data_IF_429724694685
#
_entry.id   IF_429724694685
#
_cell.length_a   1.000
_cell.length_b   1.000
_cell.length_c   1.000
_cell.angle_alpha   90.00
_cell.angle_beta   90.00
_cell.angle_gamma   90.00
#
_symmetry.space_group_name_H-M   'P 1'
#
loop_
_entity.id
_entity.type
_entity.pdbx_description
1 polymer ?
#
# COMPACT_ATOMS: atom_id res chain seq x y z
N UNK A 1 9.35 -6.37 -8.54
CA UNK A 1 8.65 -4.55 -7.79
C UNK A 1 9.30 -3.32 -8.12
N UNK A 2 8.62 -2.16 -8.59
CA UNK A 2 9.50 -0.93 -8.58
C UNK A 2 8.74 -0.04 -8.31
N UNK A 3 9.60 0.88 -7.20
CA UNK A 3 9.17 2.13 -6.55
C UNK A 3 9.49 3.25 -7.65
N UNK A 4 7.99 4.10 -8.25
CA UNK A 4 7.59 4.82 -8.98
C UNK A 4 6.88 5.86 -8.35
N UNK A 5 6.99 6.16 -7.04
CA UNK A 5 5.95 7.25 -6.26
C UNK A 5 6.58 8.52 -6.14
N UNK A 6 6.07 9.61 -6.23
CA UNK A 6 6.28 10.99 -6.54
C UNK A 6 6.45 11.13 -8.04
N UNK A 7 5.59 10.60 -8.51
CA UNK A 7 5.45 11.14 -10.00
C UNK A 7 6.93 10.15 -11.19
N UNK A 8 7.37 8.78 -10.13
CA UNK A 8 8.30 8.09 -10.74
C UNK A 8 9.38 9.06 -10.54
N UNK A 9 9.83 9.60 -9.24
CA UNK A 9 11.10 10.72 -9.11
C UNK A 9 11.25 11.61 -10.35
N UNK A 10 10.35 12.33 -10.72
CA UNK A 10 10.14 13.13 -11.71
C UNK A 10 9.74 12.36 -13.46
N UNK A 11 10.33 11.26 -13.42
CA UNK A 11 10.36 10.67 -14.38
C UNK A 11 8.85 10.30 -15.19
N UNK A 12 7.68 10.84 -14.46
CA UNK A 12 6.44 10.59 -15.75
C UNK A 12 5.81 9.10 -14.88
N UNK A 13 4.66 9.18 -13.81
CA UNK A 13 4.36 8.22 -13.26
C UNK A 13 4.08 7.07 -13.89
N UNK A 14 3.32 7.11 -15.14
CA UNK A 14 2.89 6.44 -16.50
C UNK A 14 3.61 6.08 -17.09
N UNK A 15 4.32 6.53 -17.68
CA UNK A 15 5.18 6.20 -18.78
C UNK A 15 6.34 5.19 -18.47
N UNK A 16 7.03 5.90 -17.14
CA UNK A 16 7.72 4.24 -16.19
C UNK A 16 7.02 2.90 -16.28
N UNK A 17 5.63 3.11 -15.68
CA UNK A 17 4.84 1.87 -15.32
C UNK A 17 4.61 1.13 -16.99
N UNK A 18 4.22 2.11 -18.35
CA UNK A 18 4.13 1.34 -19.24
C UNK A 18 5.56 0.71 -19.58
N UNK A 19 6.93 1.46 -19.21
CA UNK A 19 8.39 0.98 -19.79
C UNK A 19 8.96 -0.61 -19.06
N UNK A 20 7.52 -1.03 -17.91
CA UNK A 20 8.55 -1.91 -17.16
C UNK A 20 7.24 -2.97 -17.25
N UNK A 21 6.44 -3.42 -18.05
CA UNK A 21 5.34 -4.40 -17.67
C UNK A 21 5.23 -5.51 -16.96
N UNK A 22 6.48 -6.19 -17.47
CA UNK A 22 6.90 -7.56 -16.35
C UNK A 22 7.20 -7.25 -14.98
N UNK A 23 6.91 -5.98 -14.47
CA UNK A 23 6.98 -5.56 -12.92
C UNK A 23 6.26 -6.54 -11.96
N UNK A 24 6.34 -6.94 -11.69
CA UNK A 24 5.62 -7.80 -10.17
C UNK A 24 4.98 -6.83 -9.79
N UNK A 25 4.79 -6.11 -9.38
CA UNK A 25 4.35 -5.02 -8.81
C UNK A 25 4.81 -3.52 -8.78
N UNK A 26 3.86 -2.55 -8.54
CA UNK A 26 4.17 -1.04 -8.36
C UNK A 26 3.95 -0.21 -7.01
N UNK A 27 4.90 0.20 -6.55
CA UNK A 27 5.09 0.82 -5.06
C UNK A 27 5.15 2.58 -5.57
N UNK A 28 3.97 2.99 -5.03
CA UNK A 28 3.36 4.56 -4.57
C UNK A 28 3.16 4.95 -3.30
N UNK A 29 3.37 5.91 -2.90
CA UNK A 29 3.32 6.63 -1.61
C UNK A 29 1.86 7.17 -1.45
N UNK A 30 1.08 7.29 -2.32
CA UNK A 30 -0.60 7.78 -2.20
C UNK A 30 -1.41 7.38 -2.78
N UNK A 31 -2.66 7.40 -2.77
CA UNK A 31 -3.81 6.88 -3.46
C UNK A 31 -4.15 7.23 -4.81
N UNK A 32 -3.72 8.44 -5.10
CA UNK A 32 -3.96 9.37 -5.98
C UNK A 32 -2.70 8.91 -7.29
N UNK A 33 -1.63 8.59 -7.12
CA UNK A 33 -0.46 7.87 -7.67
C UNK A 33 -1.31 6.48 -8.71
N UNK A 34 -1.48 5.66 -7.32
CA UNK A 34 -2.56 4.61 -7.81
C UNK A 34 -3.74 4.47 -8.65
N UNK A 35 -4.54 5.00 -7.90
CA UNK A 35 -5.40 5.60 -9.18
C UNK A 35 -5.38 6.19 -10.55
N UNK A 36 -4.40 6.84 -10.73
CA UNK A 36 -3.74 7.25 -11.47
C UNK A 36 -2.96 6.53 -12.58
N UNK A 37 -2.52 5.46 -12.08
CA UNK A 37 -2.03 4.04 -12.75
C UNK A 37 -3.42 3.10 -13.20
N UNK A 38 -4.59 3.14 -12.60
CA UNK A 38 -5.74 2.29 -12.99
C UNK A 38 -6.07 3.01 -14.44
N UNK A 39 -6.46 4.20 -13.69
CA UNK A 39 -6.96 4.74 -15.03
C UNK A 39 -6.13 4.80 -16.45
N UNK A 40 -4.79 5.09 -16.15
CA UNK A 40 -4.17 4.68 -17.52
C UNK A 40 -4.21 3.01 -18.08
N UNK A 41 -4.54 2.17 -17.59
CA UNK A 41 -4.77 0.66 -17.54
C UNK A 41 -3.63 -0.11 -17.49
N UNK A 42 -3.04 0.15 -16.24
CA UNK A 42 -1.51 -0.49 -15.52
C UNK A 42 -2.37 -1.76 -14.68
N UNK A 43 -2.55 -2.69 -15.31
CA UNK A 43 -2.96 -3.89 -14.11
C UNK A 43 -2.62 -4.85 -13.22
N UNK A 44 -0.42 -4.34 -13.32
CA UNK A 44 0.59 -4.69 -12.18
C UNK A 44 -0.05 -4.81 -10.92
N UNK A 45 0.32 -4.94 -10.21
CA UNK A 45 -0.36 -5.18 -8.74
C UNK A 45 0.28 -3.39 -7.94
N UNK A 46 0.06 -2.99 -7.43
CA UNK A 46 -0.04 -1.27 -6.52
C UNK A 46 -0.14 -1.47 -5.34
N UNK A 47 0.99 -1.19 -5.00
CA UNK A 47 0.86 -1.24 -2.86
C UNK A 47 1.45 0.43 -2.90
N UNK A 48 1.15 0.87 -1.87
CA UNK A 48 0.76 2.05 -1.34
C UNK A 48 1.41 2.00 0.27
N UNK A 49 2.74 2.11 0.21
CA UNK A 49 4.08 2.53 0.90
C UNK A 49 3.71 3.36 2.21
N UNK A 50 2.77 4.06 2.22
CA UNK A 50 2.36 4.70 3.01
C UNK A 50 1.01 4.25 4.29
N UNK A 51 0.36 3.22 3.10
CA UNK A 51 -0.79 3.15 3.50
C UNK A 51 -2.10 3.67 3.31
N UNK A 52 -2.73 3.72 4.02
CA UNK A 52 -4.36 4.31 4.25
C UNK A 52 -4.46 5.03 5.20
N UNK A 53 -5.02 6.46 5.77
CA UNK A 53 -5.46 7.25 6.24
C UNK A 53 -6.66 7.85 6.66
N UNK A 54 -7.39 7.36 5.80
CA UNK A 54 -8.94 7.55 5.77
C UNK A 54 -10.05 6.07 5.49
N UNK A 55 -11.21 5.90 5.88
CA UNK A 55 -11.79 4.97 5.85
C UNK A 55 -11.76 5.22 3.99
N UNK A 56 -12.22 6.37 3.59
CA UNK A 56 -12.82 6.40 2.33
C UNK A 56 -11.89 6.15 1.38
N UNK A 57 -10.12 6.20 1.48
CA UNK A 57 -8.89 5.79 0.55
C UNK A 57 -8.57 4.48 1.54
N UNK A 58 -9.76 3.81 2.34
CA UNK A 58 -9.17 2.29 2.79
C UNK A 58 -10.24 1.80 1.73
N UNK A 59 -11.59 2.31 1.44
CA UNK A 59 -12.50 1.21 0.74
C UNK A 59 -12.18 1.54 -0.85
N UNK A 60 -11.39 3.33 -1.07
CA UNK A 60 -11.28 2.95 -2.66
C UNK A 60 -9.78 1.99 -3.13
N UNK A 61 -8.98 1.86 -1.96
CA UNK A 61 -8.18 1.14 -2.15
C UNK A 61 -8.66 -0.83 -2.21
N UNK A 62 -9.67 -1.10 -1.74
CA UNK A 62 -10.35 -2.32 -1.99
C UNK A 62 -10.74 -2.28 -3.32
N UNK A 63 -11.72 -1.27 -3.70
CA UNK A 63 -12.15 -1.28 -4.89
C UNK A 63 -11.61 -1.28 -6.28
N UNK A 64 -10.55 -0.83 -6.28
CA UNK A 64 -9.36 -1.31 -7.09
C UNK A 64 -8.14 -1.82 -7.29
N UNK A 65 -8.09 -2.66 -5.58
CA UNK A 65 -7.58 -4.26 -5.51
C UNK A 65 -5.70 -3.35 -5.50
N UNK A 66 -5.72 -2.54 -4.30
CA UNK A 66 -4.34 -1.84 -3.81
C UNK A 66 -4.21 -2.83 -3.23
N UNK A 67 -3.03 -3.24 -2.62
CA UNK A 67 -2.14 -3.34 -1.73
C UNK A 67 -2.07 -1.98 -0.40
N UNK A 68 -1.83 -2.59 0.49
CA UNK A 68 -1.45 -1.40 1.62
C UNK A 68 -0.56 -1.91 2.64
N UNK A 69 0.99 -1.08 2.71
CA UNK A 69 1.13 -1.22 3.79
C UNK A 69 0.41 -1.04 5.30
N UNK A 70 0.65 -1.93 5.84
CA UNK A 70 0.15 -0.68 7.65
C UNK A 70 1.19 -0.72 8.51
N UNK A 71 1.44 0.44 8.88
CA UNK A 71 3.11 1.21 9.87
C UNK A 71 2.02 1.78 11.16
N UNK A 72 1.29 1.59 11.39
CA UNK A 72 0.63 2.18 13.21
C UNK A 72 -0.61 1.50 13.35
N UNK A 73 -0.90 1.94 14.59
CA UNK A 73 -2.45 1.04 15.28
C UNK A 73 -3.52 1.77 14.68
N UNK A 74 -3.39 2.83 14.15
CA UNK A 74 -4.65 3.23 13.72
C UNK A 74 -5.14 2.78 11.68
N UNK A 75 -3.93 2.14 11.45
CA UNK A 75 -4.60 1.47 10.28
C UNK A 75 -4.90 0.51 10.15
N UNK A 76 -4.37 -0.40 11.35
CA UNK A 76 -4.74 -1.62 12.26
C UNK A 76 -6.28 -1.60 12.51
N UNK A 77 -6.61 -0.75 13.35
CA UNK A 77 -8.18 -0.45 13.54
C UNK A 77 -9.16 -0.11 12.39
N UNK A 78 -8.79 0.67 11.08
CA UNK A 78 -9.35 0.96 10.75
C UNK A 78 -9.48 -0.16 9.59
N UNK A 79 -8.76 -1.42 9.67
CA UNK A 79 -8.98 -2.97 8.44
C UNK A 79 -9.92 -3.93 9.09
N UNK A 80 -9.73 -3.78 10.99
CA UNK A 80 -10.86 -4.47 11.45
C UNK A 80 -12.36 -4.01 10.65
N UNK A 81 -12.39 -3.25 10.23
CA UNK A 81 -13.82 -2.56 9.76
C UNK A 81 -14.62 -2.98 8.45
N UNK A 82 -12.79 -4.04 7.73
CA UNK A 82 -13.36 -4.07 6.31
C UNK A 82 -13.05 -5.58 5.78
N UNK A 83 -12.67 -6.43 7.14
CA UNK A 83 -12.22 -7.42 6.69
C UNK A 83 -12.57 -8.72 5.76
N UNK A 84 -14.35 -8.17 5.10
CA UNK A 84 -15.09 -9.48 4.90
C UNK A 84 -14.80 -9.29 3.27
N UNK A 85 -14.29 -8.71 2.84
CA UNK A 85 -14.73 -8.06 1.35
C UNK A 85 -13.73 -8.36 0.36
N UNK A 86 -12.40 -8.18 0.72
CA UNK A 86 -11.07 -7.54 -0.20
C UNK A 86 -9.92 -9.00 -0.35
N UNK A 87 -9.93 -8.61 -1.51
CA UNK A 87 -8.47 -9.30 -2.12
C UNK A 87 -7.40 -8.81 -1.57
N UNK A 88 -7.47 -7.67 -1.81
CA UNK A 88 -6.09 -6.78 -1.15
C UNK A 88 -4.72 -7.64 0.05
N UNK A 89 -4.20 -7.56 -0.70
CA UNK A 89 -2.89 -7.83 0.40
C UNK A 89 -2.73 -6.77 1.37
N UNK A 90 -2.43 -6.99 2.68
CA UNK A 90 -1.61 -6.65 3.64
C UNK A 90 -0.32 -6.24 3.91
N UNK A 91 0.52 -5.69 4.20
CA UNK A 91 1.64 -5.59 4.31
C UNK A 91 2.46 -5.06 5.74
N UNK A 92 2.19 -5.50 6.92
CA UNK A 92 3.43 -5.19 7.90
C UNK A 92 4.20 -4.44 7.48
N UNK A 93 4.74 -3.64 8.26
CA UNK A 93 6.31 -2.52 8.05
C UNK A 93 6.32 -2.40 9.80
N UNK A 94 7.45 -2.94 9.73
CA UNK A 94 8.34 -2.92 10.91
C UNK A 94 9.77 -2.12 11.04
N UNK A 95 9.65 -0.85 11.66
CA UNK A 95 10.86 -0.21 11.50
C UNK A 95 11.85 -0.65 12.34
N UNK A 96 13.20 -0.82 11.85
CA UNK A 96 14.04 -1.58 12.18
C UNK A 96 15.27 -0.66 12.45
N UNK A 97 15.07 0.45 12.77
CA UNK A 97 16.18 1.55 12.82
C UNK A 97 15.92 2.56 12.02
N UNK A 98 15.02 2.91 11.17
CA UNK A 98 15.47 4.33 10.22
C UNK A 98 14.23 5.30 11.02
N UNK A 99 13.45 4.76 11.98
CA UNK A 99 12.67 5.84 12.88
C UNK A 99 11.88 6.57 12.19
N UNK A 100 11.01 6.23 11.14
CA UNK A 100 10.23 6.97 10.59
C UNK A 100 8.78 6.44 10.49
N UNK A 101 8.66 5.62 10.00
CA UNK A 101 7.36 4.43 9.67
C UNK A 101 7.55 3.08 9.92
N UNK A 102 6.34 2.31 10.93
CA UNK A 102 5.96 1.17 10.86
C UNK A 102 5.89 0.87 12.32
N UNK A 103 6.20 -0.31 12.92
CA UNK A 103 6.15 -0.69 14.04
C UNK A 103 6.96 -1.37 15.12
N UNK A 104 7.26 -0.80 15.76
CA UNK A 104 8.80 -1.25 16.74
C UNK A 104 8.57 -2.60 16.65
N UNK A 105 9.45 -3.28 16.91
CA UNK A 105 9.86 -4.77 16.63
C UNK A 105 9.72 -5.52 17.69
N UNK A 106 9.28 -4.76 18.91
CA UNK A 106 9.07 -5.48 20.24
C UNK A 106 7.42 -5.31 19.99
N UNK A 107 6.61 -4.97 19.09
CA UNK A 107 5.33 -4.70 19.12
C UNK A 107 4.96 -6.22 17.64
N UNK A 108 5.86 -6.86 17.44
CA UNK A 108 5.84 -7.31 16.12
C UNK A 108 4.60 -8.64 16.59
N UNK A 109 5.06 -9.36 17.56
CA UNK A 109 3.80 -10.19 17.77
C UNK A 109 2.55 -9.85 18.11
N UNK A 110 2.56 -9.07 18.91
CA UNK A 110 1.19 -7.77 18.81
C UNK A 110 0.55 -7.39 17.45
N UNK A 111 1.08 -6.92 16.69
CA UNK A 111 0.66 -6.45 15.53
C UNK A 111 0.19 -7.46 14.34
N UNK A 112 1.33 -8.75 14.44
CA UNK A 112 0.40 -10.04 13.39
C UNK A 112 -0.48 -10.53 13.85
N UNK A 113 -0.75 -11.16 15.35
CA UNK A 113 -1.88 -11.43 16.24
C UNK A 113 -2.99 -10.56 15.80
N UNK A 114 -3.39 -9.67 15.69
CA UNK A 114 -3.88 -8.47 15.53
C UNK A 114 -4.89 -8.84 13.86
N UNK A 115 -4.15 -9.05 13.17
CA UNK A 115 -3.84 -9.18 11.79
C UNK A 115 -4.94 -10.93 11.64
N UNK A 116 -4.65 -11.95 12.18
CA UNK A 116 -4.60 -13.47 12.32
C UNK A 116 -6.07 -13.36 12.83
N UNK A 117 -6.70 -12.43 13.51
CA UNK A 117 -7.89 -12.36 13.85
C UNK A 117 -9.20 -11.79 12.90
#
# INVERSE_FOLDING_TARGET
MAIIKANAYGHGLVGVATALPDADAFLVARIDEASALRRAGVKNRVLLLEGVTTAADLLQSVQNDFDCVINNSSQLTMLGILRSQSTSRIWLKFDSGMNRLGFRCEFASQASHRLAL
#
